data_IF_093736262550
#
_entry.id   IF_093736262550
#
_cell.length_a   1.000
_cell.length_b   1.000
_cell.length_c   1.000
_cell.angle_alpha   90.00
_cell.angle_beta   90.00
_cell.angle_gamma   90.00
#
_symmetry.space_group_name_H-M   'P 1'
#
loop_
_entity.id
_entity.type
_entity.pdbx_description
1 polymer ?
#
# COMPACT_ATOMS: atom_id res chain seq x y z
N UNK A 1 71.00 51.72 28.88
CA UNK A 1 71.29 50.57 28.73
C UNK A 1 70.16 49.53 29.72
N UNK A 2 69.66 49.61 30.64
CA UNK A 2 68.48 49.14 30.85
C UNK A 2 66.82 49.01 30.14
N UNK A 3 67.00 50.16 29.84
CA UNK A 3 65.27 50.35 28.63
C UNK A 3 65.45 49.41 27.42
N UNK A 4 66.81 49.15 27.06
CA UNK A 4 67.33 48.49 25.38
C UNK A 4 67.08 47.05 25.84
N UNK A 5 68.08 46.54 26.99
CA UNK A 5 67.33 45.25 27.28
C UNK A 5 65.76 45.03 27.93
N UNK A 6 64.83 46.18 28.43
CA UNK A 6 63.57 45.63 28.84
C UNK A 6 62.64 45.88 27.16
N UNK A 7 63.05 46.47 26.10
CA UNK A 7 62.33 46.28 24.72
C UNK A 7 62.79 45.42 24.15
N UNK A 8 63.97 44.81 24.25
CA UNK A 8 64.61 43.30 23.81
C UNK A 8 63.67 42.31 24.37
N UNK A 9 63.33 42.31 25.54
CA UNK A 9 62.64 40.68 26.11
C UNK A 9 61.18 41.36 26.02
N UNK A 10 60.71 42.75 26.00
CA UNK A 10 59.16 42.81 24.95
C UNK A 10 58.97 42.03 23.38
N UNK A 11 60.11 42.60 22.84
CA UNK A 11 59.97 41.76 21.38
C UNK A 11 60.58 40.54 21.55
N UNK A 12 60.74 39.41 22.12
CA UNK A 12 61.14 38.61 22.55
C UNK A 12 59.45 37.61 22.50
N UNK A 13 58.91 38.57 24.06
CA UNK A 13 57.57 38.15 24.66
C UNK A 13 56.41 38.27 23.15
N UNK A 14 56.50 39.24 22.49
CA UNK A 14 55.67 39.39 21.70
C UNK A 14 55.34 38.44 20.31
N UNK A 15 57.04 38.41 20.45
CA UNK A 15 57.20 37.33 19.31
C UNK A 15 56.74 36.09 19.59
N UNK A 16 56.71 35.75 20.83
CA UNK A 16 56.17 34.17 21.52
C UNK A 16 54.85 33.97 21.11
N UNK A 17 53.90 35.10 21.45
CA UNK A 17 52.73 35.42 21.53
C UNK A 17 52.56 35.26 19.91
N UNK A 18 52.83 35.97 18.81
CA UNK A 18 52.40 35.94 17.94
C UNK A 18 52.48 34.36 17.24
N UNK A 19 53.67 33.74 17.52
CA UNK A 19 53.66 32.59 16.92
C UNK A 19 52.67 31.34 17.65
N UNK A 20 52.71 31.34 18.52
CA UNK A 20 51.15 31.08 19.56
C UNK A 20 49.82 31.52 19.14
N UNK A 21 49.81 32.81 18.55
CA UNK A 21 48.13 32.65 17.77
C UNK A 21 48.11 32.28 16.55
N UNK A 22 49.38 32.11 15.75
CA UNK A 22 49.48 31.55 14.62
C UNK A 22 49.06 30.30 14.95
N UNK A 23 49.61 29.45 15.35
CA UNK A 23 49.33 27.88 15.57
C UNK A 23 48.15 27.82 16.01
N UNK A 24 47.08 28.91 16.94
CA UNK A 24 46.09 28.40 16.97
C UNK A 24 45.12 28.73 15.63
N UNK A 25 45.57 29.67 14.99
CA UNK A 25 44.66 30.01 13.59
C UNK A 25 44.64 29.13 12.69
N UNK A 26 45.46 28.20 12.44
CA UNK A 26 46.05 27.05 11.94
C UNK A 26 45.29 25.86 12.57
N UNK A 27 44.49 25.80 14.01
CA UNK A 27 44.27 24.96 14.59
C UNK A 27 42.85 24.96 14.00
N UNK A 28 42.52 26.41 14.43
CA UNK A 28 40.94 27.10 14.08
C UNK A 28 40.61 26.69 12.45
N UNK A 29 41.34 26.92 11.55
CA UNK A 29 41.35 26.47 10.30
C UNK A 29 40.84 25.25 9.93
N UNK A 30 41.67 24.31 10.65
CA UNK A 30 41.34 23.02 10.56
C UNK A 30 40.29 22.00 10.87
N UNK A 31 39.76 22.88 11.91
CA UNK A 31 38.55 22.65 13.11
C UNK A 31 37.28 23.49 12.19
N UNK A 32 37.60 24.39 11.45
CA UNK A 32 36.33 24.74 10.32
C UNK A 32 36.43 24.01 9.40
N UNK A 33 37.47 23.88 8.92
CA UNK A 33 37.32 22.41 7.41
C UNK A 33 36.62 21.28 7.79
N UNK A 34 36.66 20.48 8.79
CA UNK A 34 36.22 19.82 9.56
C UNK A 34 34.86 19.80 9.50
N UNK A 35 34.40 20.54 10.69
CA UNK A 35 32.72 21.46 10.64
C UNK A 35 32.29 21.33 9.32
N UNK A 36 32.88 21.94 8.13
CA UNK A 36 32.11 22.07 6.74
C UNK A 36 31.65 21.42 6.22
N UNK A 37 32.94 19.81 6.10
CA UNK A 37 32.71 19.01 5.77
C UNK A 37 31.53 17.63 6.58
N UNK A 38 31.27 18.17 7.48
CA UNK A 38 30.53 17.14 9.03
C UNK A 38 28.89 18.03 8.24
N UNK A 39 28.56 19.09 8.26
CA UNK A 39 27.55 19.70 7.25
C UNK A 39 27.12 19.46 6.47
N UNK A 40 28.24 19.60 5.57
CA UNK A 40 28.02 18.75 3.84
C UNK A 40 27.25 17.67 4.26
N UNK A 41 27.78 16.76 4.92
CA UNK A 41 27.32 15.14 4.99
C UNK A 41 25.42 14.97 5.40
N UNK A 42 25.66 16.21 6.20
CA UNK A 42 24.55 16.23 7.26
C UNK A 42 23.86 16.18 5.94
N UNK A 43 24.12 18.12 4.87
CA UNK A 43 22.66 18.13 4.19
C UNK A 43 22.34 16.74 2.92
N UNK A 44 23.43 16.39 2.86
CA UNK A 44 23.28 14.88 1.81
C UNK A 44 22.63 13.59 2.65
N UNK A 45 22.93 13.62 3.96
CA UNK A 45 21.93 13.01 4.65
C UNK A 45 20.28 13.03 4.84
N UNK A 46 19.70 14.59 5.20
CA UNK A 46 19.07 15.33 5.24
C UNK A 46 17.94 15.09 3.50
N UNK A 47 18.81 15.28 2.17
CA UNK A 47 18.10 15.34 1.35
C UNK A 47 17.82 13.60 0.97
N UNK A 48 18.87 12.72 1.13
CA UNK A 48 18.17 10.98 0.90
C UNK A 48 16.69 11.14 2.07
N UNK A 49 17.15 11.03 3.27
CA UNK A 49 15.91 10.91 3.67
C UNK A 49 14.85 11.78 3.48
N UNK A 50 14.68 12.69 2.92
CA UNK A 50 13.47 13.62 2.45
C UNK A 50 13.27 12.61 1.46
N UNK A 51 13.89 12.41 0.32
CA UNK A 51 13.79 11.61 -1.07
C UNK A 51 12.77 9.47 -0.74
N UNK A 52 13.22 9.35 0.44
CA UNK A 52 13.08 8.27 1.27
C UNK A 52 11.70 8.55 1.44
N UNK A 53 11.25 9.51 2.30
CA UNK A 53 10.39 9.41 3.06
C UNK A 53 9.02 9.82 2.02
N UNK A 54 9.53 10.49 1.07
CA UNK A 54 8.13 10.92 0.08
C UNK A 54 8.26 9.41 -1.08
N UNK A 55 9.04 8.65 -1.33
CA UNK A 55 9.05 7.46 -2.18
C UNK A 55 8.18 6.22 -1.35
N UNK A 56 7.70 6.36 0.23
CA UNK A 56 7.56 5.51 1.04
C UNK A 56 5.93 5.86 1.08
N UNK A 57 6.16 7.17 1.04
CA UNK A 57 4.51 7.85 0.74
C UNK A 57 3.61 7.82 0.01
N UNK A 58 4.29 8.06 -1.54
CA UNK A 58 3.60 7.43 -2.59
C UNK A 58 3.39 5.80 -2.67
N UNK A 59 4.20 4.71 -2.43
CA UNK A 59 3.99 3.74 -2.14
C UNK A 59 3.04 3.77 -0.86
N UNK A 60 2.27 3.70 0.03
CA UNK A 60 1.43 3.57 1.07
C UNK A 60 0.20 4.56 0.01
N UNK A 61 0.11 5.45 -0.72
CA UNK A 61 -0.56 6.36 -1.20
C UNK A 61 -1.43 4.82 -2.97
N UNK A 62 -0.23 3.95 -2.99
CA UNK A 62 -0.32 3.22 -4.04
C UNK A 62 -1.55 1.83 -3.13
N UNK A 63 -0.66 1.27 -2.52
CA UNK A 63 -1.25 0.30 -1.37
C UNK A 63 -2.27 0.44 -0.91
N UNK A 64 -2.95 1.63 -0.65
CA UNK A 64 -4.18 1.88 0.21
C UNK A 64 -5.15 2.23 -1.42
N UNK A 65 -4.51 2.57 -2.48
CA UNK A 65 -5.51 2.55 -4.10
C UNK A 65 -5.92 0.84 -4.09
N UNK A 66 -5.04 0.32 -4.01
CA UNK A 66 -5.05 -1.37 -4.11
C UNK A 66 -5.59 -1.62 -3.60
N UNK A 67 -5.54 -1.70 -2.17
CA UNK A 67 -7.08 -2.12 -1.15
C UNK A 67 -8.11 -1.34 -1.25
N UNK A 68 -8.60 -0.30 -1.81
CA UNK A 68 -9.66 0.17 -2.08
C UNK A 68 -10.41 -0.15 -3.75
N UNK A 69 -9.52 -0.77 -4.44
CA UNK A 69 -9.86 -1.65 -5.11
C UNK A 69 -10.64 -2.96 -5.25
N UNK A 70 -10.19 -3.33 -4.11
CA UNK A 70 -9.73 -5.01 -4.02
C UNK A 70 -11.20 -5.29 -3.43
N UNK A 71 -11.14 -4.14 -1.94
CA UNK A 71 -12.73 -3.99 -1.27
C UNK A 71 -13.74 -3.93 -2.14
N UNK A 72 -13.59 -2.69 -3.24
CA UNK A 72 -14.70 -2.34 -4.24
C UNK A 72 -15.00 -3.51 -5.22
N UNK A 73 -14.12 -4.38 -5.11
CA UNK A 73 -14.36 -5.48 -6.43
C UNK A 73 -15.30 -6.57 -5.21
N UNK A 74 -14.67 -6.83 -3.96
CA UNK A 74 -15.27 -7.69 -2.82
C UNK A 74 -16.83 -7.45 -2.46
N UNK A 75 -17.43 -6.23 -2.57
CA UNK A 75 -18.50 -5.76 -2.05
C UNK A 75 -19.08 -5.76 -3.43
N UNK A 76 -18.72 -5.72 -4.20
CA UNK A 76 -19.64 -6.28 -5.74
C UNK A 76 -19.91 -7.40 -5.88
N UNK A 77 -18.76 -8.44 -6.07
CA UNK A 77 -19.19 -9.80 -5.62
C UNK A 77 -19.88 -10.32 -4.80
N UNK A 78 -19.83 -9.81 -3.43
CA UNK A 78 -20.81 -10.10 -2.54
C UNK A 78 -21.91 -9.99 -2.80
N UNK A 79 -22.57 -8.40 -2.95
CA UNK A 79 -23.89 -8.07 -3.54
C UNK A 79 -24.49 -8.99 -4.54
N UNK A 80 -23.68 -9.58 -5.41
CA UNK A 80 -24.49 -10.16 -6.79
C UNK A 80 -24.53 -11.47 -6.07
N UNK A 81 -23.62 -12.13 -5.45
CA UNK A 81 -23.61 -13.46 -4.92
C UNK A 81 -24.84 -13.24 -4.25
N UNK A 82 -25.02 -12.74 -3.24
CA UNK A 82 -25.98 -12.56 -2.67
C UNK A 82 -27.76 -12.40 -2.75
N UNK A 83 -27.65 -11.68 -4.29
CA UNK A 83 -28.87 -11.90 -5.22
C UNK A 83 -28.73 -13.31 -5.49
N UNK A 84 -27.89 -14.43 -5.89
CA UNK A 84 -28.11 -15.22 -6.78
C UNK A 84 -28.25 -16.16 -5.52
N UNK A 85 -28.10 -16.38 -4.57
CA UNK A 85 -28.41 -16.97 -3.49
C UNK A 85 -29.50 -17.11 -3.03
N UNK A 86 -30.09 -15.96 -2.75
CA UNK A 86 -31.95 -15.83 -2.04
C UNK A 86 -32.83 -15.85 -3.40
N UNK A 87 -32.15 -15.41 -5.30
CA UNK A 87 -33.22 -16.07 -5.98
C UNK A 87 -33.20 -17.88 -5.76
N UNK A 88 -32.05 -18.82 -5.75
CA UNK A 88 -31.80 -20.34 -5.21
C UNK A 88 -33.20 -20.32 -4.22
N UNK A 89 -32.30 -19.71 -3.28
CA UNK A 89 -33.36 -20.16 -1.98
C UNK A 89 -34.95 -20.23 -2.11
N UNK A 90 -34.95 -18.73 -2.67
CA UNK A 90 -36.79 -18.63 -3.03
C UNK A 90 -37.57 -19.81 -3.98
N UNK A 91 -36.51 -20.27 -4.64
CA UNK A 91 -36.95 -21.29 -5.88
C UNK A 91 -37.24 -22.19 -5.27
N UNK A 92 -36.24 -22.81 -4.10
CA UNK A 92 -35.77 -24.10 -3.36
C UNK A 92 -37.31 -23.51 -2.09
N UNK A 93 -37.91 -22.83 -1.42
CA UNK A 93 -38.96 -22.17 -0.92
C UNK A 93 -39.88 -22.95 -1.80
N UNK A 94 -40.60 -22.09 -3.09
CA UNK A 94 -41.53 -22.20 -3.26
C UNK A 94 -41.62 -23.96 -3.91
N UNK A 95 -40.61 -24.91 -4.54
CA UNK A 95 -40.99 -25.79 -4.74
C UNK A 95 -41.51 -26.97 -3.60
N UNK A 96 -40.70 -26.38 -2.37
CA UNK A 96 -41.62 -27.08 -0.86
C UNK A 96 -42.82 -26.91 -0.91
N UNK A 97 -43.72 -25.54 -1.25
CA UNK A 97 -44.62 -24.93 -1.22
C UNK A 97 -45.61 -26.45 -2.20
N UNK A 98 -45.16 -25.85 -3.19
CA UNK A 98 -46.04 -26.34 -4.35
C UNK A 98 -46.02 -27.93 -4.21
N UNK A 99 -45.44 -28.74 -4.03
CA UNK A 99 -44.97 -30.38 -3.51
C UNK A 99 -45.58 -30.70 -2.31
N UNK A 100 -45.70 -29.72 -1.26
CA UNK A 100 -46.45 -30.22 -0.35
C UNK A 100 -47.93 -29.80 -0.33
N UNK A 101 -48.51 -29.14 -1.32
CA UNK A 101 -49.91 -28.63 -1.92
C UNK A 101 -50.40 -29.71 -3.16
N UNK A 102 -49.30 -30.59 -3.60
CA UNK A 102 -49.86 -31.26 -4.47
C UNK A 102 -50.02 -31.04 -5.41
N UNK A 103 -49.24 -29.93 -6.33
CA UNK A 103 -49.70 -28.90 -7.43
C UNK A 103 -48.44 -29.39 -8.48
N UNK A 104 -48.12 -30.71 -8.79
CA UNK A 104 -47.46 -31.06 -9.75
C UNK A 104 -47.12 -30.61 -11.14
N UNK A 105 -48.26 -30.07 -11.40
CA UNK A 105 -48.26 -29.37 -12.92
C UNK A 105 -47.34 -28.14 -12.52
N UNK A 106 -47.63 -27.00 -11.77
CA UNK A 106 -47.33 -25.88 -11.76
C UNK A 106 -45.09 -26.46 -10.85
N UNK A 107 -45.07 -27.09 -10.67
CA UNK A 107 -43.78 -27.62 -10.27
C UNK A 107 -43.14 -27.81 -11.35
N UNK A 108 -43.46 -28.49 -12.37
CA UNK A 108 -42.53 -28.78 -13.77
C UNK A 108 -42.10 -26.84 -14.17
N UNK A 109 -43.74 -26.26 -14.40
CA UNK A 109 -43.31 -24.72 -14.78
C UNK A 109 -42.45 -24.20 -13.75
N UNK A 110 -42.27 -24.26 -12.70
CA UNK A 110 -41.27 -23.44 -11.74
C UNK A 110 -39.88 -24.59 -11.93
N UNK A 111 -40.06 -25.91 -11.99
CA UNK A 111 -38.30 -26.52 -12.96
C UNK A 111 -37.92 -25.66 -13.94
N UNK A 112 -38.87 -25.14 -14.88
CA UNK A 112 -38.22 -24.61 -16.27
C UNK A 112 -37.76 -23.10 -16.12
N UNK A 113 -38.78 -22.51 -14.91
CA UNK A 113 -38.33 -20.78 -14.95
C UNK A 113 -36.77 -21.00 -13.95
N UNK A 114 -36.97 -22.32 -13.20
CA UNK A 114 -35.49 -22.49 -12.29
C UNK A 114 -34.10 -22.50 -13.50
N UNK A 115 -34.04 -23.73 -14.18
CA UNK A 115 -33.58 -24.38 -14.91
C UNK A 115 -32.68 -22.73 -16.04
N UNK A 116 -33.89 -22.24 -16.37
CA UNK A 116 -32.90 -20.66 -17.33
C UNK A 116 -32.89 -20.06 -16.50
N UNK A 117 -33.42 -19.53 -14.88
CA UNK A 117 -32.93 -19.36 -14.35
C UNK A 117 -31.02 -19.33 -13.90
N UNK A 118 -31.21 -20.58 -13.83
CA UNK A 118 -29.48 -20.80 -13.72
C UNK A 118 -28.74 -20.68 -14.58
N UNK A 119 -28.90 -20.82 -15.69
CA UNK A 119 -28.49 -20.36 -17.22
C UNK A 119 -27.84 -19.36 -17.06
N UNK A 120 -28.77 -18.54 -17.06
CA UNK A 120 -29.05 -16.84 -16.53
C UNK A 120 -27.69 -16.72 -15.71
N UNK A 121 -27.70 -17.40 -14.52
CA UNK A 121 -26.50 -16.85 -13.37
C UNK A 121 -25.33 -17.35 -14.11
N UNK A 122 -25.58 -18.92 -14.03
CA UNK A 122 -24.14 -19.17 -14.98
C UNK A 122 -23.27 -18.64 -16.04
N UNK A 123 -24.13 -17.81 -16.74
CA UNK A 123 -23.50 -17.16 -18.06
C UNK A 123 -23.09 -16.18 -17.42
N UNK A 124 -23.68 -15.26 -16.28
CA UNK A 124 -23.31 -14.52 -15.44
C UNK A 124 -21.99 -13.91 -15.14
N UNK A 125 -21.88 -15.87 -14.13
CA UNK A 125 -20.57 -15.65 -13.68
C UNK A 125 -19.65 -16.16 -14.62
N UNK A 126 -19.75 -16.69 -16.51
CA UNK A 126 -18.92 -17.53 -16.97
C UNK A 126 -18.55 -18.59 -17.00
N UNK A 127 -19.37 -19.43 -16.22
CA UNK A 127 -19.40 -20.93 -16.08
C UNK A 127 -20.27 -21.75 -16.79
N UNK A 128 -19.75 -22.82 -17.08
CA UNK A 128 -20.85 -23.80 -17.89
C UNK A 128 -20.96 -24.78 -16.67
N UNK A 129 -22.17 -24.73 -16.86
CA UNK A 129 -23.14 -25.98 -16.09
C UNK A 129 -23.17 -27.16 -16.17
N UNK A 130 -22.66 -28.59 -15.37
CA UNK A 130 -22.22 -29.83 -15.96
C UNK A 130 -24.05 -29.76 -15.96
N UNK A 131 -24.68 -30.12 -17.04
CA UNK A 131 -25.68 -31.30 -16.98
C UNK A 131 -25.81 -32.55 -17.31
N UNK A 132 -26.34 -33.50 -16.29
CA UNK A 132 -26.79 -34.48 -16.69
C UNK A 132 -27.81 -34.98 -17.71
N UNK A 133 -27.33 -35.98 -18.58
CA UNK A 133 -28.27 -36.59 -19.75
C UNK A 133 -29.76 -36.70 -19.77
N UNK A 134 -30.11 -36.14 -20.83
CA UNK A 134 -31.56 -36.45 -20.98
C UNK A 134 -31.98 -37.67 -20.79
N UNK A 135 -32.63 -38.42 -19.73
CA UNK A 135 -33.13 -39.75 -19.69
C UNK A 135 -33.75 -40.31 -20.59
N UNK A 136 -32.78 -41.28 -21.12
CA UNK A 136 -33.51 -42.22 -22.71
C UNK A 136 -34.94 -41.76 -22.51
N UNK A 137 -35.60 -41.08 -23.83
CA UNK A 137 -37.33 -41.34 -23.64
C UNK A 137 -37.46 -43.02 -23.74
N UNK A 138 -38.26 -44.01 -23.03
CA UNK A 138 -38.62 -45.30 -23.03
C UNK A 138 -39.68 -45.04 -24.17
N UNK A 139 -39.31 -45.37 -25.17
CA UNK A 139 -40.41 -45.42 -26.41
C UNK A 139 -41.09 -47.01 -26.19
#
# INVERSE_FOLDING_TARGET
MVEINNLKHDIEALSAEREALRKEVESLEAKRDDLFEGVRDAEQMKCLAWDSYNALSDHLNTEEKQREFANNYWEHVHRTVKIDMEFVLSRGLRFKRLLSEGQYDLVLQELDVFEKGLDDLARGFGVELDRLPEEPSWK
#
